data_IF_570961261696
#
_entry.id   IF_570961261696
#
_cell.length_a   1.000
_cell.length_b   1.000
_cell.length_c   1.000
_cell.angle_alpha   90.00
_cell.angle_beta   90.00
_cell.angle_gamma   90.00
#
_symmetry.space_group_name_H-M   'P 1'
#
loop_
_entity.id
_entity.type
_entity.pdbx_description
1 polymer ?
#
# COMPACT_ATOMS: atom_id res chain seq x y z
N UNK A 1 -23.52 -3.59 17.58
CA UNK A 1 -22.87 -4.22 16.40
C UNK A 1 -22.55 -2.65 16.04
N UNK A 2 -21.54 -2.13 15.34
CA UNK A 2 -21.21 -0.95 13.89
C UNK A 2 -21.45 -1.88 13.32
N UNK A 3 -22.41 -1.54 12.27
CA UNK A 3 -22.38 -2.06 10.92
C UNK A 3 -20.96 -1.73 9.57
N UNK A 4 -20.13 -2.16 9.73
CA UNK A 4 -18.81 -1.26 9.17
C UNK A 4 -19.87 -2.08 7.37
N UNK A 5 -20.01 -1.07 7.51
CA UNK A 5 -20.21 -1.22 5.79
C UNK A 5 -19.21 -1.12 5.09
N UNK A 6 -19.20 -2.60 4.45
CA UNK A 6 -17.96 -2.83 3.23
C UNK A 6 -17.74 -2.11 2.38
N UNK A 7 -16.22 -1.89 2.47
CA UNK A 7 -15.90 -0.49 1.60
C UNK A 7 -16.04 -0.75 -0.15
N UNK A 8 -16.53 -0.20 -0.93
CA UNK A 8 -17.09 -0.66 -2.29
C UNK A 8 -15.46 -0.14 -3.56
N UNK A 9 -15.02 -0.71 -3.58
CA UNK A 9 -13.14 -0.78 -3.69
C UNK A 9 -13.28 -0.30 -5.52
N UNK A 10 -14.47 -1.37 -6.01
CA UNK A 10 -15.33 0.00 -7.66
C UNK A 10 -15.52 1.43 -7.70
N UNK A 11 -16.26 2.15 -6.77
CA UNK A 11 -16.21 3.03 -6.72
C UNK A 11 -14.81 4.17 -6.72
N UNK A 12 -15.10 4.99 -8.03
CA UNK A 12 -13.92 5.36 -8.72
C UNK A 12 -13.18 7.17 -7.49
N UNK A 13 -13.86 7.37 -6.41
CA UNK A 13 -13.61 8.07 -5.26
C UNK A 13 -13.01 7.86 -4.23
N UNK A 14 -13.00 6.20 -4.24
CA UNK A 14 -11.96 5.31 -3.02
C UNK A 14 -11.02 5.07 -3.85
N UNK A 15 -10.99 5.10 -5.08
CA UNK A 15 -9.76 4.43 -6.02
C UNK A 15 -9.02 5.41 -6.30
N UNK A 16 -8.80 6.83 -5.90
CA UNK A 16 -8.54 8.05 -6.31
C UNK A 16 -8.11 8.61 -5.00
N UNK A 17 -8.38 8.10 -3.91
CA UNK A 17 -7.88 8.47 -2.82
C UNK A 17 -6.97 7.29 -1.92
N UNK A 18 -7.15 6.08 -2.61
CA UNK A 18 -6.17 5.42 -2.62
C UNK A 18 -4.82 5.47 -3.66
N UNK A 19 -5.34 5.68 -4.74
CA UNK A 19 -4.30 6.14 -5.96
C UNK A 19 -3.52 7.48 -5.11
N UNK A 20 -3.93 8.54 -4.35
CA UNK A 20 -3.54 9.99 -3.61
C UNK A 20 -2.72 9.24 -2.92
N UNK A 21 -2.82 8.38 -1.99
CA UNK A 21 -1.99 7.82 -0.68
C UNK A 21 -1.07 7.33 -1.28
N UNK A 22 -0.96 6.86 -2.48
CA UNK A 22 0.19 5.53 -3.01
C UNK A 22 1.12 6.48 -3.60
N UNK A 23 0.80 7.97 -3.89
CA UNK A 23 1.58 9.20 -4.51
C UNK A 23 3.28 9.13 -3.97
N UNK A 24 3.56 9.34 -3.00
CA UNK A 24 4.79 9.24 -2.58
C UNK A 24 5.48 8.24 -2.34
N UNK A 25 4.27 7.02 -1.71
CA UNK A 25 4.78 5.70 -1.34
C UNK A 25 4.64 5.17 -1.71
N UNK A 26 5.46 3.63 -2.20
CA UNK A 26 4.59 2.84 -2.82
C UNK A 26 5.11 1.13 -2.37
N UNK A 27 3.57 0.46 -1.83
CA UNK A 27 3.92 -0.62 -1.04
C UNK A 27 4.24 -1.83 -1.82
N UNK A 28 5.60 -1.97 -2.12
CA UNK A 28 6.02 -3.74 -2.75
C UNK A 28 7.14 -3.98 -2.50
N UNK A 29 7.27 -4.85 -2.38
CA UNK A 29 8.84 -5.86 -2.05
C UNK A 29 8.23 -5.83 -0.41
N UNK A 30 9.71 -6.48 -0.04
CA UNK A 30 9.93 -7.01 1.44
C UNK A 30 9.42 -6.15 2.58
N UNK A 31 9.14 -5.32 2.09
CA UNK A 31 8.72 -4.35 3.52
C UNK A 31 7.60 -3.91 3.17
N UNK A 32 6.91 -4.15 2.43
CA UNK A 32 5.48 -3.42 1.94
C UNK A 32 4.41 -3.19 2.77
N UNK A 33 4.39 -3.97 3.72
CA UNK A 33 3.24 -3.80 5.07
C UNK A 33 3.80 -2.34 6.23
N UNK A 34 5.31 -2.54 6.28
CA UNK A 34 5.32 -0.81 7.22
C UNK A 34 5.28 0.24 6.87
N UNK A 35 5.50 0.15 4.87
CA UNK A 35 4.96 1.26 4.37
C UNK A 35 3.47 1.23 4.15
N UNK A 36 2.77 0.31 4.67
CA UNK A 36 1.19 0.66 4.47
C UNK A 36 0.68 1.70 5.63
N UNK A 37 1.83 1.67 7.03
CA UNK A 37 1.66 2.40 7.90
C UNK A 37 1.31 4.04 7.65
N UNK A 38 2.97 4.02 6.78
CA UNK A 38 2.50 5.49 6.15
C UNK A 38 1.73 5.94 5.22
N UNK A 39 1.00 5.19 4.42
CA UNK A 39 -0.21 5.23 3.56
C UNK A 39 -0.73 6.16 4.05
N UNK A 40 -1.72 4.92 5.28
CA UNK A 40 -2.82 4.96 6.06
C UNK A 40 -2.82 6.08 6.90
N UNK A 41 -1.92 6.64 7.37
CA UNK A 41 -1.59 7.60 7.91
C UNK A 41 -2.14 9.23 7.00
N UNK A 42 -1.31 9.23 6.29
CA UNK A 42 -1.96 10.30 4.79
C UNK A 42 -2.69 10.35 4.20
N UNK A 43 -4.42 9.22 4.48
CA UNK A 43 -5.19 9.26 4.35
C UNK A 43 -6.33 10.59 5.17
N UNK A 44 -6.99 11.32 4.08
CA UNK A 44 -7.79 12.55 4.30
C UNK A 44 -9.20 11.91 5.76
N UNK A 45 -9.39 10.13 6.11
CA UNK A 45 -10.24 9.70 5.98
C UNK A 45 -9.83 8.34 6.47
N UNK A 46 -9.28 8.25 7.43
CA UNK A 46 -8.82 6.86 7.65
C UNK A 46 -9.19 5.43 8.06
N UNK A 47 -10.40 6.36 8.32
CA UNK A 47 -11.22 4.99 9.37
C UNK A 47 -12.20 4.31 7.93
N UNK A 48 -11.94 5.02 6.76
CA UNK A 48 -12.84 4.24 5.39
C UNK A 48 -12.16 3.37 4.28
N UNK A 49 -11.28 3.42 4.46
CA UNK A 49 -10.04 2.76 3.25
C UNK A 49 -9.43 1.93 4.46
N UNK A 50 -9.22 0.68 4.69
CA UNK A 50 -8.52 -0.50 5.43
C UNK A 50 -7.26 -0.77 4.69
N UNK A 51 -6.27 -1.06 4.88
CA UNK A 51 -4.72 -1.98 4.63
C UNK A 51 -5.56 -2.95 3.74
N UNK A 52 -6.33 -3.87 3.88
CA UNK A 52 -7.53 -4.80 3.36
C UNK A 52 -7.91 -4.01 1.73
N UNK A 53 -7.98 -3.03 2.03
CA UNK A 53 -8.89 -2.30 0.58
C UNK A 53 -8.18 -1.94 -0.70
N UNK A 54 -6.96 -1.43 0.19
CA UNK A 54 -5.89 -1.04 -0.44
C UNK A 54 -4.91 -2.16 -1.33
N UNK A 55 -4.96 -3.38 -0.56
CA UNK A 55 -4.30 -4.55 -1.04
C UNK A 55 -4.77 -5.16 -1.84
N UNK A 56 -6.34 -5.23 -1.80
CA UNK A 56 -7.25 -5.59 -2.60
C UNK A 56 -7.57 -5.07 -3.97
N UNK A 57 -7.53 -3.79 -3.95
CA UNK A 57 -6.66 -2.70 -5.18
C UNK A 57 -6.08 -3.40 -5.98
N UNK A 58 -4.77 -3.44 -5.21
CA UNK A 58 -3.68 -2.91 -5.81
C UNK A 58 -3.65 -4.75 -6.56
N UNK A 59 -4.04 -6.01 -6.19
CA UNK A 59 -4.01 -6.85 -6.18
C UNK A 59 -4.70 -6.98 -7.32
N UNK A 60 -5.92 -6.64 -7.40
CA UNK A 60 -6.61 -6.39 -9.00
C UNK A 60 -6.50 -5.73 -9.84
N UNK A 61 -5.75 -4.46 -9.79
CA UNK A 61 -5.34 -3.57 -11.03
C UNK A 61 -4.05 -3.71 -11.54
N UNK A 62 -2.94 -4.81 -10.30
CA UNK A 62 -1.77 -4.88 -10.67
C UNK A 62 -1.09 -5.72 -10.67
N UNK A 63 -0.22 -6.27 -11.78
CA UNK A 63 0.83 -7.73 -11.24
C UNK A 63 1.54 -7.81 -9.92
N UNK A 64 1.10 -7.57 -8.81
CA UNK A 64 2.05 -7.65 -7.29
C UNK A 64 3.14 -8.55 -7.49
N UNK A 65 2.63 -9.61 -7.78
CA UNK A 65 4.15 -10.51 -7.63
C UNK A 65 5.07 -10.39 -8.31
N UNK A 66 4.87 -10.02 -9.54
CA UNK A 66 5.86 -9.44 -10.72
C UNK A 66 7.02 -8.03 -9.90
N UNK A 67 5.88 -7.02 -9.43
CA UNK A 67 6.51 -5.90 -8.82
C UNK A 67 6.96 -6.13 -7.38
N UNK A 68 6.70 -6.99 -6.61
CA UNK A 68 7.24 -7.76 -5.66
C UNK A 68 8.71 -8.76 -5.72
N UNK A 69 8.86 -9.09 -6.68
CA UNK A 69 9.83 -10.41 -7.16
C UNK A 69 10.96 -9.50 -7.58
N UNK A 70 10.58 -7.95 -8.62
CA UNK A 70 11.55 -7.17 -8.89
C UNK A 70 12.20 -6.07 -7.60
N UNK A 71 11.40 -5.84 -7.19
CA UNK A 71 11.50 -4.98 -5.91
C UNK A 71 12.48 -5.82 -5.19
N UNK A 72 12.46 -7.03 -4.64
CA UNK A 72 13.06 -7.79 -3.88
C UNK A 72 14.62 -8.15 -4.08
N UNK A 73 14.83 -8.34 -5.87
CA UNK A 73 15.68 -8.65 -6.05
C UNK A 73 16.66 -7.17 -5.94
N UNK A 74 16.07 -6.30 -6.35
CA UNK A 74 17.43 -5.33 -6.05
C UNK A 74 17.55 -4.68 -4.67
N UNK A 75 16.73 -5.11 -4.16
CA UNK A 75 17.21 -5.25 -2.18
C UNK A 75 18.62 -6.17 -2.22
N UNK A 76 17.93 -7.05 -2.79
CA UNK A 76 18.79 -8.56 -2.34
C UNK A 76 20.18 -8.18 -2.74
N UNK A 77 20.31 -7.68 -4.07
CA UNK A 77 21.59 -7.13 -4.94
C UNK A 77 22.46 -6.04 -4.23
N UNK A 78 21.41 -5.04 -3.43
CA UNK A 78 21.86 -3.81 -2.80
C UNK A 78 22.29 -3.51 -1.75
N UNK A 79 22.37 -5.06 -0.60
CA UNK A 79 22.90 -4.91 0.41
C UNK A 79 22.04 -4.07 1.67
N UNK A 80 21.13 -3.76 1.46
CA UNK A 80 20.31 -2.66 1.99
C UNK A 80 19.70 -3.19 3.27
N UNK A 81 20.03 -2.58 4.43
CA UNK A 81 19.17 -2.93 6.04
C UNK A 81 18.27 -2.41 6.52
N UNK A 82 17.89 -3.11 7.23
CA UNK A 82 15.89 -2.75 7.65
C UNK A 82 16.22 -1.47 8.46
N UNK A 83 17.11 -0.58 8.91
CA UNK A 83 17.21 0.03 9.51
C UNK A 83 17.29 1.65 8.44
N UNK A 84 18.09 1.50 7.33
CA UNK A 84 17.68 2.52 6.52
C UNK A 84 16.91 2.55 5.91
N UNK A 85 15.56 1.46 5.69
CA UNK A 85 13.91 1.83 5.11
C UNK A 85 13.42 3.40 5.92
N UNK A 86 13.47 3.79 6.91
CA UNK A 86 12.69 4.59 7.73
C UNK A 86 13.12 5.88 7.79
N UNK A 87 14.39 6.64 7.21
CA UNK A 87 15.12 7.91 7.23
C UNK A 87 14.11 8.49 6.25
N UNK A 88 13.59 9.78 6.98
CA UNK A 88 12.86 10.15 6.00
C UNK A 88 12.98 11.10 4.96
#
# INVERSE_FOLDING_TARGET
MKYTKKTNIGDPSIQIRILKALDDNRPFGIFKHFTMVRILKNLKRPNVITSIDIWTYLTEKYDMEKYNTQANLIYLEGECFFDEILTD
#
